data_IF_277318253996
#
_entry.id   IF_277318253996
#
_cell.length_a   1.000
_cell.length_b   1.000
_cell.length_c   1.000
_cell.angle_alpha   90.00
_cell.angle_beta   90.00
_cell.angle_gamma   90.00
#
_symmetry.space_group_name_H-M   'P 1'
#
loop_
_entity.id
_entity.type
_entity.pdbx_description
1 polymer ?
#
# COMPACT_ATOMS: atom_id res chain seq x y z
N UNK A 1 5.35 -8.63 -20.43
CA UNK A 1 6.41 -7.38 -20.23
C UNK A 1 8.20 -8.36 -19.70
N UNK A 2 8.07 -8.30 -18.72
CA UNK A 2 9.08 -9.10 -18.36
C UNK A 2 9.62 -10.45 -18.97
N UNK A 3 8.94 -11.51 -19.18
CA UNK A 3 9.00 -12.36 -19.81
C UNK A 3 9.48 -12.37 -21.55
N UNK A 4 8.94 -11.60 -22.16
CA UNK A 4 9.62 -11.17 -23.40
C UNK A 4 10.88 -10.47 -23.48
N UNK A 5 10.85 -9.55 -22.38
CA UNK A 5 12.60 -9.25 -22.33
C UNK A 5 13.88 -9.81 -21.72
N UNK A 6 13.40 -11.25 -21.14
CA UNK A 6 14.00 -11.84 -20.86
C UNK A 6 14.39 -12.91 -21.97
N UNK A 7 13.38 -13.15 -22.73
CA UNK A 7 13.57 -14.27 -24.01
C UNK A 7 14.37 -13.35 -25.06
N UNK A 8 14.39 -11.83 -25.62
CA UNK A 8 14.66 -11.15 -26.49
C UNK A 8 15.66 -10.18 -26.08
N UNK A 9 15.95 -10.12 -24.79
CA UNK A 9 16.85 -8.81 -24.39
C UNK A 9 18.33 -10.05 -23.36
N UNK A 10 18.08 -10.98 -23.21
CA UNK A 10 18.73 -11.65 -22.22
C UNK A 10 18.67 -11.08 -20.64
N UNK A 11 17.21 -10.53 -20.22
CA UNK A 11 17.12 -9.91 -18.88
C UNK A 11 17.23 -8.77 -19.18
N UNK A 12 17.77 -7.67 -19.77
CA UNK A 12 18.15 -6.41 -19.67
C UNK A 12 17.16 -5.50 -20.24
N UNK A 13 16.86 -4.88 -19.30
CA UNK A 13 15.91 -3.68 -19.68
C UNK A 13 16.80 -2.95 -21.19
N UNK A 14 16.09 -3.36 -22.63
CA UNK A 14 16.31 -2.17 -23.51
C UNK A 14 16.58 -0.40 -23.47
N UNK A 15 17.44 -0.33 -24.72
CA UNK A 15 17.69 1.12 -24.95
C UNK A 15 16.28 1.59 -25.57
N UNK A 16 15.90 2.89 -24.78
CA UNK A 16 14.71 3.25 -25.39
C UNK A 16 15.71 4.22 -26.55
N UNK A 17 14.47 4.04 -27.72
CA UNK A 17 14.80 5.03 -28.97
C UNK A 17 14.18 6.03 -29.21
N UNK A 18 13.87 6.44 -30.43
CA UNK A 18 13.04 7.27 -30.50
C UNK A 18 11.71 7.44 -30.36
N UNK A 19 11.11 8.07 -29.58
CA UNK A 19 9.41 7.87 -29.35
C UNK A 19 8.54 8.80 -30.53
N UNK A 20 7.48 7.74 -30.55
CA UNK A 20 6.77 7.99 -31.54
C UNK A 20 5.73 9.15 -31.23
N UNK A 21 4.26 9.88 -31.60
CA UNK A 21 3.53 10.30 -31.13
C UNK A 21 2.90 9.67 -30.41
N UNK A 22 2.91 8.29 -30.42
CA UNK A 22 1.97 7.35 -29.40
C UNK A 22 2.72 7.78 -28.13
N UNK A 23 4.07 7.72 -28.16
CA UNK A 23 4.68 7.53 -26.85
C UNK A 23 4.35 8.91 -26.14
N UNK A 24 4.21 9.78 -26.58
CA UNK A 24 4.62 11.19 -26.51
C UNK A 24 2.86 11.74 -26.04
N UNK A 25 1.78 10.86 -26.50
CA UNK A 25 0.03 11.21 -26.38
C UNK A 25 0.49 10.19 -24.62
N UNK A 26 1.04 9.11 -24.86
CA UNK A 26 0.97 7.93 -23.65
C UNK A 26 1.42 8.97 -22.30
N UNK A 27 2.68 9.62 -22.25
CA UNK A 27 2.77 10.30 -21.51
C UNK A 27 2.82 11.34 -21.20
N UNK A 28 1.84 11.94 -21.69
CA UNK A 28 0.77 13.01 -21.19
C UNK A 28 -0.14 12.90 -20.60
N UNK A 29 -0.86 11.84 -20.89
CA UNK A 29 -1.76 11.05 -19.93
C UNK A 29 -1.26 10.90 -18.71
N UNK A 30 -0.37 9.66 -18.82
CA UNK A 30 0.41 9.48 -17.87
C UNK A 30 0.72 10.27 -16.59
N UNK A 31 1.09 11.19 -17.18
CA UNK A 31 1.40 13.00 -16.28
C UNK A 31 0.39 13.28 -15.25
N UNK A 32 -0.83 13.32 -16.47
CA UNK A 32 -2.05 14.19 -15.88
C UNK A 32 -2.62 13.21 -14.64
N UNK A 33 -2.27 11.60 -15.13
CA UNK A 33 -3.10 10.52 -13.82
C UNK A 33 -1.64 10.78 -12.87
N UNK A 34 -0.66 10.76 -12.90
CA UNK A 34 0.30 10.76 -11.85
C UNK A 34 0.25 11.83 -10.86
N UNK A 35 -0.04 13.28 -11.37
CA UNK A 35 -0.06 14.25 -10.79
C UNK A 35 -1.73 13.81 -10.06
N UNK A 36 -2.78 13.94 -10.49
CA UNK A 36 -4.13 13.46 -9.99
C UNK A 36 -3.86 12.42 -8.70
N UNK A 37 -3.09 11.46 -8.95
CA UNK A 37 -2.83 10.14 -8.11
C UNK A 37 -2.14 10.93 -6.64
N UNK A 38 -0.81 11.26 -7.12
CA UNK A 38 -0.38 12.44 -5.84
C UNK A 38 -1.20 13.53 -5.23
N UNK A 39 -2.09 13.96 -6.12
CA UNK A 39 -2.99 14.99 -4.96
C UNK A 39 -3.81 14.14 -3.81
N UNK A 40 -4.42 12.99 -4.57
CA UNK A 40 -5.51 12.23 -3.88
C UNK A 40 -4.65 11.79 -2.89
N UNK A 41 -3.54 11.17 -2.91
CA UNK A 41 -2.66 10.42 -1.28
C UNK A 41 -2.43 11.56 -0.90
N UNK A 42 -2.21 13.00 -0.93
CA UNK A 42 -1.99 13.82 -0.30
C UNK A 42 -3.33 14.54 0.65
N UNK A 43 -4.24 14.31 -0.21
CA UNK A 43 -5.74 14.94 0.33
C UNK A 43 -6.56 13.85 1.26
N UNK A 44 -5.59 12.35 1.76
CA UNK A 44 -6.59 11.15 2.10
C UNK A 44 -7.65 10.44 1.64
N UNK A 45 -7.47 10.68 0.44
CA UNK A 45 -8.68 10.31 -0.78
C UNK A 45 -7.85 8.81 -1.71
N UNK A 46 -7.86 7.82 -0.63
CA UNK A 46 -7.08 6.59 -0.82
C UNK A 46 -7.93 5.83 -2.23
N UNK A 47 -9.05 6.16 -2.37
CA UNK A 47 -9.94 5.20 -3.66
C UNK A 47 -9.98 6.18 -4.99
N UNK A 48 -9.59 7.46 -4.87
CA UNK A 48 -9.36 8.22 -6.05
C UNK A 48 -8.19 8.05 -6.41
N UNK A 49 -6.81 7.90 -5.59
CA UNK A 49 -5.28 7.40 -5.98
C UNK A 49 -5.26 6.46 -6.71
N UNK A 50 -6.31 5.60 -6.15
CA UNK A 50 -5.78 4.04 -6.56
C UNK A 50 -6.84 4.09 -8.22
N UNK A 51 -8.21 4.88 -8.35
CA UNK A 51 -8.67 4.98 -9.27
C UNK A 51 -7.74 5.77 -10.72
N UNK A 52 -6.84 6.49 -10.20
CA UNK A 52 -6.58 7.39 -11.13
C UNK A 52 -4.43 6.24 -11.52
N UNK A 53 -4.29 5.63 -10.41
CA UNK A 53 -3.48 4.52 -10.78
C UNK A 53 -3.97 3.56 -11.39
N UNK A 54 -5.24 2.80 -11.37
CA UNK A 54 -5.57 1.83 -12.41
C UNK A 54 -5.97 2.18 -13.53
N UNK A 55 -5.72 3.56 -13.92
CA UNK A 55 -6.18 4.22 -15.21
C UNK A 55 -5.04 4.22 -15.51
N UNK A 56 -3.94 4.13 -15.38
CA UNK A 56 -2.45 4.31 -15.58
C UNK A 56 -2.46 2.91 -16.15
N UNK A 57 -2.65 1.81 -15.26
CA UNK A 57 -2.55 0.64 -15.57
C UNK A 57 -3.02 0.00 -16.93
N UNK A 58 -4.47 0.43 -17.29
CA UNK A 58 -5.16 0.41 -18.34
C UNK A 58 -4.56 1.17 -19.39
N UNK A 59 -4.44 2.01 -19.32
CA UNK A 59 -3.48 3.11 -20.71
C UNK A 59 -2.42 1.93 -21.20
N UNK A 60 -1.72 1.50 -20.23
CA UNK A 60 -0.63 0.12 -20.26
C UNK A 60 -0.86 -0.65 -20.97
N UNK A 61 -2.39 -1.45 -20.61
CA UNK A 61 -3.12 -2.39 -21.28
C UNK A 61 -2.74 -1.99 -23.00
N UNK A 62 -3.92 -0.84 -23.35
CA UNK A 62 -4.41 0.11 -24.67
C UNK A 62 -2.95 0.25 -25.48
N UNK A 63 -1.59 0.52 -24.73
CA UNK A 63 -0.61 0.81 -24.94
C UNK A 63 0.14 -0.87 -25.79
N UNK A 64 0.20 -2.05 -25.16
CA UNK A 64 0.64 -2.84 -25.50
C UNK A 64 -0.51 -3.60 -26.24
N UNK A 65 -1.84 -3.29 -26.71
CA UNK A 65 -2.12 -3.78 -27.55
C UNK A 65 -2.62 -3.61 -28.77
N UNK A 66 -2.15 -1.74 -29.06
CA UNK A 66 -1.70 -1.12 -30.23
C UNK A 66 -0.77 -0.88 -30.61
N UNK A 67 0.70 -1.48 -29.66
CA UNK A 67 1.76 -1.78 -30.59
C UNK A 67 2.03 -3.27 -30.53
N UNK A 68 1.56 -4.17 -30.39
CA UNK A 68 1.76 -5.75 -30.31
C UNK A 68 3.40 -5.81 -30.22
N UNK A 69 3.60 -6.19 -28.93
CA UNK A 69 5.10 -6.13 -28.78
C UNK A 69 5.10 -7.52 -28.98
N UNK A 70 4.70 -8.53 -28.68
CA UNK A 70 4.42 -9.93 -29.41
C UNK A 70 4.77 -10.38 -31.06
N UNK A 71 4.48 -9.07 -31.97
CA UNK A 71 4.63 -9.10 -33.38
C UNK A 71 5.93 -8.92 -33.19
N UNK A 72 6.02 -7.90 -32.65
CA UNK A 72 7.79 -6.79 -32.68
C UNK A 72 8.81 -8.42 -32.54
N UNK A 73 8.47 -8.77 -31.89
CA UNK A 73 9.58 -9.79 -30.89
C UNK A 73 9.72 -10.82 -31.60
N UNK A 74 8.72 -11.13 -33.01
CA UNK A 74 9.28 -12.21 -34.09
C UNK A 74 9.70 -11.66 -35.38
N UNK A 75 10.12 -10.43 -35.22
CA UNK A 75 10.66 -9.66 -36.65
C UNK A 75 12.11 -9.71 -36.40
N UNK A 76 12.72 -9.61 -37.30
CA UNK A 76 14.25 -10.05 -37.30
C UNK A 76 15.07 -8.92 -38.13
N UNK A 77 13.70 -7.73 -38.53
CA UNK A 77 14.46 -6.52 -38.96
C UNK A 77 15.16 -5.21 -37.92
N UNK A 78 16.48 -4.60 -38.40
CA UNK A 78 16.67 -3.67 -37.09
C UNK A 78 15.90 -2.93 -36.62
N UNK A 79 15.14 -2.43 -37.57
CA UNK A 79 13.60 -1.27 -37.33
C UNK A 79 12.96 -1.60 -36.22
N UNK A 80 12.30 -2.81 -36.83
CA UNK A 80 11.48 -3.78 -35.85
C UNK A 80 12.14 -3.90 -34.16
N UNK A 81 13.14 -4.28 -34.59
CA UNK A 81 13.78 -4.27 -32.60
C UNK A 81 14.24 -3.25 -32.03
N UNK A 82 14.94 -2.19 -33.19
CA UNK A 82 14.79 -0.84 -32.50
C UNK A 82 13.54 -0.38 -31.53
N UNK A 83 12.12 -0.41 -32.39
CA UNK A 83 10.78 -0.28 -32.30
C UNK A 83 10.71 -1.47 -30.86
N UNK A 84 10.46 -2.23 -30.97
CA UNK A 84 10.31 -3.16 -29.78
C UNK A 84 11.27 -2.94 -28.33
N UNK A 85 12.58 -2.35 -28.65
CA UNK A 85 13.51 -1.78 -27.15
C UNK A 85 12.29 -0.47 -26.78
N UNK A 86 11.90 0.44 -27.77
CA UNK A 86 11.64 1.37 -27.76
C UNK A 86 10.27 0.85 -26.51
N UNK A 87 9.38 0.35 -27.18
CA UNK A 87 8.32 -0.27 -26.61
C UNK A 87 8.18 -0.82 -24.90
N UNK A 88 8.97 -1.66 -25.14
CA UNK A 88 9.49 -2.64 -23.58
C UNK A 88 10.16 -1.28 -22.71
N UNK A 89 11.00 -0.56 -23.49
CA UNK A 89 11.37 0.90 -21.93
C UNK A 89 10.43 1.74 -21.84
N UNK A 90 9.37 2.02 -23.24
CA UNK A 90 8.26 2.62 -22.56
C UNK A 90 7.27 1.89 -21.44
N UNK A 91 7.20 0.68 -21.45
CA UNK A 91 6.53 0.00 -20.47
C UNK A 91 6.89 -0.34 -19.48
N UNK A 92 8.16 -0.60 -18.93
CA UNK A 92 9.25 -0.53 -17.71
C UNK A 92 8.86 1.09 -17.26
N UNK A 93 8.98 1.89 -18.13
CA UNK A 93 8.81 3.08 -17.58
C UNK A 93 6.97 3.47 -16.96
N UNK A 94 6.18 2.39 -17.22
CA UNK A 94 4.76 2.15 -16.27
C UNK A 94 4.74 1.90 -15.52
N UNK A 95 5.51 0.83 -15.42
CA UNK A 95 5.82 -0.38 -14.31
C UNK A 95 6.72 0.20 -13.14
N UNK A 96 7.43 1.03 -12.98
CA UNK A 96 7.75 1.89 -12.59
C UNK A 96 7.24 2.70 -11.84
N UNK A 97 6.23 3.73 -12.25
CA UNK A 97 5.47 4.71 -12.49
C UNK A 97 4.42 3.73 -11.31
N UNK A 98 3.85 2.69 -11.61
CA UNK A 98 2.76 1.93 -10.67
C UNK A 98 3.36 1.70 -9.79
N UNK A 99 4.89 1.41 -9.51
CA UNK A 99 5.15 0.37 -8.26
C UNK A 99 5.65 1.49 -7.07
N UNK A 100 5.38 3.03 -7.67
CA UNK A 100 5.46 4.15 -6.76
C UNK A 100 3.67 4.33 -6.39
N UNK A 101 3.20 4.73 -6.92
CA UNK A 101 1.79 5.35 -6.39
C UNK A 101 0.85 4.12 -5.96
N UNK A 102 1.35 2.64 -6.49
CA UNK A 102 0.67 1.86 -5.15
C UNK A 102 1.04 1.14 -4.37
N UNK A 103 2.29 1.54 -3.62
CA UNK A 103 3.06 1.99 -2.46
C UNK A 103 2.49 1.88 -1.41
N UNK A 104 1.80 2.88 -0.73
CA UNK A 104 0.89 3.23 -0.15
C UNK A 104 -0.06 2.38 0.69
N UNK A 105 -0.36 1.72 -0.73
CA UNK A 105 -1.56 0.84 -0.05
C UNK A 105 -1.61 -0.57 -0.32
N UNK A 106 -0.18 -0.88 -1.10
CA UNK A 106 -0.10 -2.40 -0.84
C UNK A 106 1.54 -2.40 -1.16
N UNK A 107 2.14 -1.66 -0.08
CA UNK A 107 3.69 -1.87 0.01
C UNK A 107 4.41 -2.58 -0.23
N UNK A 108 4.09 -4.10 0.52
CA UNK A 108 4.84 -5.22 -0.07
C UNK A 108 4.72 -5.84 -1.36
N UNK A 109 3.43 -5.66 -1.82
CA UNK A 109 3.74 -5.86 -3.62
C UNK A 109 4.21 -5.07 -4.38
N UNK A 110 4.00 -3.45 -3.82
CA UNK A 110 5.42 -2.37 -4.63
C UNK A 110 6.57 -3.12 -4.59
N UNK A 111 7.08 -3.41 -3.63
CA UNK A 111 8.14 -3.69 -2.83
C UNK A 111 8.70 -4.85 -4.19
N UNK A 112 7.83 -5.70 -4.09
CA UNK A 112 8.12 -7.52 -5.02
C UNK A 112 8.45 -7.06 -6.03
N UNK A 113 7.26 -5.69 -7.06
CA UNK A 113 7.12 -5.48 -8.14
C UNK A 113 8.36 -4.83 -8.54
N UNK A 114 8.68 -3.76 -7.95
CA UNK A 114 10.62 -3.21 -7.98
C UNK A 114 11.57 -4.05 -7.74
N UNK A 115 11.62 -5.23 -7.13
CA UNK A 115 12.86 -6.11 -7.13
C UNK A 115 12.91 -6.98 -8.24
N UNK A 116 11.62 -7.21 -8.90
CA UNK A 116 11.59 -7.89 -10.32
C UNK A 116 12.04 -7.14 -11.29
N UNK A 117 12.02 -5.56 -11.46
CA UNK A 117 12.39 -4.79 -12.13
C UNK A 117 13.60 -4.44 -11.92
N UNK A 118 14.19 -5.15 -11.33
CA UNK A 118 16.25 -4.57 -10.92
C UNK A 118 16.09 -2.96 -9.92
N UNK A 119 14.93 -2.94 -9.48
CA UNK A 119 15.01 -1.95 -9.30
C UNK A 119 15.24 -1.88 -7.22
N UNK A 120 15.66 -0.81 -6.56
CA UNK A 120 15.53 -1.07 -4.96
C UNK A 120 14.34 -0.70 -4.49
N UNK A 121 14.20 -0.71 -3.39
CA UNK A 121 13.12 -0.39 -2.54
C UNK A 121 12.90 0.87 -2.13
N UNK A 122 11.81 1.35 -2.32
CA UNK A 122 11.13 3.05 -1.86
C UNK A 122 11.53 2.72 -0.38
N UNK A 123 12.28 4.02 0.52
CA UNK A 123 12.75 4.21 1.76
C UNK A 123 11.75 5.53 1.33
N UNK A 124 11.06 5.09 2.73
CA UNK A 124 10.21 6.64 2.95
C UNK A 124 10.80 8.18 3.27
N UNK A 125 10.75 9.13 2.04
CA UNK A 125 11.46 10.08 3.11
C UNK A 125 10.44 11.33 3.99
N UNK A 126 10.71 11.55 4.87
CA UNK A 126 9.47 12.39 5.63
C UNK A 126 8.96 13.85 4.54
N UNK A 127 8.30 14.09 3.99
CA UNK A 127 7.69 15.44 3.74
C UNK A 127 8.28 15.36 2.27
N UNK A 128 8.48 14.60 1.46
CA UNK A 128 9.02 14.54 0.06
C UNK A 128 8.30 13.35 -0.74
N UNK A 129 7.63 13.87 -1.59
CA UNK A 129 6.88 12.64 -2.75
C UNK A 129 8.20 12.12 -3.43
N UNK A 130 8.09 10.93 -3.34
CA UNK A 130 8.92 10.30 -4.38
C UNK A 130 8.33 9.81 -5.46
N UNK A 131 7.70 10.32 -5.70
CA UNK A 131 6.71 9.65 -7.21
C UNK A 131 6.89 10.82 -8.38
N UNK A 132 7.17 10.41 -8.92
CA UNK A 132 8.01 11.46 -10.11
C UNK A 132 6.64 12.09 -11.10
N UNK A 133 6.65 13.22 -11.24
CA UNK A 133 6.23 13.92 -12.38
C UNK A 133 5.85 13.07 -13.47
N UNK A 134 4.91 12.36 -14.14
CA UNK A 134 4.97 11.57 -15.50
C UNK A 134 5.56 10.22 -15.52
N UNK A 135 5.80 9.84 -16.03
CA UNK A 135 6.07 8.61 -16.59
C UNK A 135 7.82 8.30 -16.46
N UNK A 136 7.85 7.15 -15.79
CA UNK A 136 9.69 6.70 -14.81
C UNK A 136 10.06 6.07 -16.10
N UNK A 137 11.20 5.96 -15.36
CA UNK A 137 12.03 5.92 -16.29
C UNK A 137 13.17 4.22 -15.51
N UNK A 138 13.75 3.33 -16.25
CA UNK A 138 14.51 2.52 -15.75
C UNK A 138 15.57 2.66 -16.74
N UNK A 139 16.98 2.05 -16.34
CA UNK A 139 18.06 2.49 -16.82
C UNK A 139 18.17 1.55 -17.82
N UNK A 140 18.63 1.67 -19.14
CA UNK A 140 18.91 0.73 -20.12
C UNK A 140 20.23 -0.39 -19.26
N UNK A 141 19.86 -1.31 -19.64
CA UNK A 141 20.73 -2.59 -19.04
C UNK A 141 20.74 -2.90 -17.78
N UNK A 142 19.47 -2.33 -16.70
CA UNK A 142 18.79 -3.08 -15.45
C UNK A 142 18.99 -4.07 -15.76
N UNK A 143 19.22 -4.74 -15.14
CA UNK A 143 19.03 -6.87 -15.39
C UNK A 143 17.78 -6.91 -14.24
N UNK A 144 17.11 -7.46 -14.58
CA UNK A 144 15.37 -7.96 -14.31
C UNK A 144 15.39 -9.01 -13.43
N UNK A 145 14.88 -9.21 -12.11
CA UNK A 145 15.12 -10.42 -11.42
C UNK A 145 14.04 -11.31 -11.61
N UNK A 146 13.26 -11.80 -12.58
CA UNK A 146 11.85 -12.55 -12.59
C UNK A 146 11.50 -13.39 -11.78
N UNK A 147 10.61 -13.57 -11.33
CA UNK A 147 9.98 -14.35 -9.79
C UNK A 147 8.96 -14.77 -10.32
N UNK A 148 7.83 -15.09 -9.06
CA UNK A 148 6.45 -16.08 -9.39
C UNK A 148 6.00 -14.52 -9.80
N UNK A 149 4.07 -14.85 -10.17
CA UNK A 149 3.29 -13.99 -9.92
C UNK A 149 3.14 -13.14 -8.67
N UNK A 150 3.44 -11.49 -9.24
CA UNK A 150 2.78 -10.61 -8.46
C UNK A 150 1.63 -11.18 -7.70
N UNK A 151 0.89 -11.58 -7.79
CA UNK A 151 -1.13 -12.00 -8.00
C UNK A 151 -0.99 -13.56 -8.12
N UNK A 152 -0.67 -14.23 -7.13
CA UNK A 152 -1.11 -15.62 -7.21
C UNK A 152 -2.54 -15.73 -8.20
N UNK A 153 -3.26 -16.64 -8.84
CA UNK A 153 -4.37 -17.07 -8.63
C UNK A 153 -4.36 -18.45 -7.81
N UNK A 154 -5.51 -18.50 -6.83
CA UNK A 154 -5.67 -19.69 -6.10
C UNK A 154 -6.87 -20.15 -6.87
N UNK A 155 -6.64 -21.69 -6.71
CA UNK A 155 -7.71 -22.52 -7.69
C UNK A 155 -9.06 -22.64 -6.08
N UNK A 156 -10.06 -23.15 -6.23
CA UNK A 156 -11.62 -23.19 -5.18
C UNK A 156 -10.71 -24.26 -4.04
N UNK A 157 -9.63 -25.00 -4.01
CA UNK A 157 -9.26 -25.65 -3.07
C UNK A 157 -8.08 -25.08 -2.47
N UNK A 158 -7.40 -24.50 -3.23
CA UNK A 158 -6.39 -23.26 -2.31
C UNK A 158 -6.71 -22.42 -1.83
N UNK A 159 -8.26 -21.79 -2.01
CA UNK A 159 -9.41 -20.96 -1.10
C UNK A 159 -9.76 -21.34 -0.29
N UNK A 160 -10.39 -22.73 -0.13
CA UNK A 160 -10.90 -23.23 1.20
C UNK A 160 -9.98 -23.86 2.44
N UNK A 161 -8.72 -24.00 1.77
CA UNK A 161 -8.04 -24.43 2.54
C UNK A 161 -7.28 -22.79 3.45
N UNK A 162 -7.25 -21.87 2.64
CA UNK A 162 -7.00 -20.43 3.24
C UNK A 162 -7.96 -19.98 4.18
N UNK A 163 -9.27 -20.33 3.28
CA UNK A 163 -10.74 -19.72 4.21
C UNK A 163 -10.82 -20.97 5.93
N UNK A 164 -10.48 -21.68 5.50
CA UNK A 164 -10.51 -23.02 6.69
C UNK A 164 -9.21 -22.68 7.78
N UNK A 165 -8.15 -21.81 7.13
CA UNK A 165 -7.17 -21.35 8.00
C UNK A 165 -7.39 -20.08 8.54
N UNK A 166 -8.16 -19.02 8.03
CA UNK A 166 -7.85 -17.65 8.74
C UNK A 166 -9.41 -17.91 9.31
N UNK A 167 -10.10 -18.04 8.72
CA UNK A 167 -11.58 -18.29 9.72
C UNK A 167 -11.49 -19.54 10.76
N UNK A 168 -11.44 -19.25 12.00
CA UNK A 168 -11.66 -19.68 13.36
C UNK A 168 -13.03 -20.88 13.18
N UNK A 169 -12.83 -22.02 13.58
CA UNK A 169 -14.28 -23.35 13.46
C UNK A 169 -15.26 -22.59 14.10
N UNK A 170 -16.35 -22.07 13.63
CA UNK A 170 -17.50 -21.92 14.35
C UNK A 170 -17.71 -22.44 15.39
N UNK A 171 -17.78 -22.04 16.75
CA UNK A 171 -17.98 -23.14 18.31
C UNK A 171 -19.51 -23.44 18.10
N UNK A 172 -19.55 -24.78 17.86
CA UNK A 172 -20.75 -25.62 18.57
C UNK A 172 -21.82 -24.81 19.65
N UNK A 173 -22.76 -24.60 19.37
CA UNK A 173 -23.57 -23.58 20.71
C UNK A 173 -23.60 -24.41 21.74
N UNK A 174 -22.96 -23.97 22.40
CA UNK A 174 -22.79 -24.33 23.93
C UNK A 174 -23.95 -24.39 24.43
N UNK A 175 -24.88 -25.66 24.98
CA UNK A 175 -25.90 -25.89 25.62
C UNK A 175 -26.09 -24.76 26.73
N UNK A 176 -26.26 -23.89 27.08
CA UNK A 176 -26.38 -23.38 28.38
C UNK A 176 -26.83 -24.03 29.94
N UNK A 177 -26.01 -25.15 30.69
CA UNK A 177 -25.87 -25.62 31.60
C UNK A 177 -26.07 -24.04 32.54
N UNK A 178 -26.68 -24.04 33.57
CA UNK A 178 -26.74 -22.92 34.64
C UNK A 178 -26.18 -23.68 35.55
N UNK A 179 -25.10 -23.06 36.00
CA UNK A 179 -24.71 -23.02 37.19
C UNK A 179 -24.20 -21.66 38.01
N UNK A 180 -25.17 -21.63 39.40
CA UNK A 180 -24.51 -20.62 39.81
C UNK A 180 -23.22 -20.25 40.72
N UNK A 181 -22.85 -19.16 41.00
CA UNK A 181 -21.90 -18.53 41.63
C UNK A 181 -21.12 -18.95 42.98
N UNK A 182 -19.52 -19.06 42.65
CA UNK A 182 -18.88 -19.77 43.68
C UNK A 182 -17.81 -18.85 43.47
N UNK A 183 -17.86 -17.92 44.71
CA UNK A 183 -16.18 -17.11 44.94
C UNK A 183 -15.14 -17.45 45.48
N UNK A 184 -13.95 -16.95 44.47
CA UNK A 184 -12.65 -17.48 45.70
C UNK A 184 -11.31 -16.85 44.80
N UNK A 185 -10.40 -16.29 45.37
CA UNK A 185 -9.98 -15.56 45.01
C UNK A 185 -8.39 -16.25 44.26
N UNK A 186 -7.47 -15.52 43.38
CA UNK A 186 -6.10 -16.30 43.15
C UNK A 186 -5.33 -15.25 42.40
N UNK A 187 -4.54 -14.38 42.52
CA UNK A 187 -3.09 -14.27 42.49
C UNK A 187 -2.33 -14.27 40.72
N UNK A 188 -2.19 -13.22 40.54
CA UNK A 188 -1.73 -13.06 38.53
C UNK A 188 -0.44 -13.69 38.54
N UNK A 189 -0.49 -14.77 37.19
CA UNK A 189 0.48 -15.37 36.37
C UNK A 189 0.55 -14.49 35.04
N UNK A 190 1.80 -14.07 34.66
CA UNK A 190 2.32 -13.27 33.65
C UNK A 190 2.37 -14.54 32.74
N UNK A 191 1.46 -14.14 31.54
CA UNK A 191 1.47 -14.93 30.26
C UNK A 191 2.08 -14.10 29.38
N UNK A 192 2.58 -14.39 27.88
CA UNK A 192 2.55 -13.39 27.16
C UNK A 192 1.67 -12.93 26.59
N UNK A 193 1.89 -11.67 25.89
CA UNK A 193 1.39 -10.93 25.18
C UNK A 193 0.75 -11.16 23.51
N UNK A 194 -0.10 -11.93 23.54
CA UNK A 194 -0.67 -11.86 21.97
C UNK A 194 -2.05 -10.87 21.95
N UNK A 195 -1.71 -10.12 21.32
CA UNK A 195 -2.16 -8.79 20.84
C UNK A 195 -3.68 -9.57 20.17
N UNK A 196 -4.40 -9.56 20.99
CA UNK A 196 -6.00 -9.97 20.62
C UNK A 196 -6.53 -8.69 20.20
N UNK A 197 -7.30 -8.99 19.23
CA UNK A 197 -8.07 -7.79 18.51
C UNK A 197 -9.38 -7.71 19.31
N UNK A 198 -9.20 -6.47 19.80
CA UNK A 198 -11.16 -6.14 21.51
C UNK A 198 -11.91 -6.60 19.87
N UNK A 199 -12.33 -7.46 20.29
CA UNK A 199 -13.27 -8.32 20.65
C UNK A 199 -14.89 -6.95 20.60
N UNK A 200 -15.79 -6.33 19.34
CA UNK A 200 -16.24 -5.44 19.97
C UNK A 200 -17.54 -5.89 20.79
N UNK A 201 -17.70 -5.15 22.20
CA UNK A 201 -18.71 -5.60 23.07
C UNK A 201 -19.70 -5.18 22.69
N UNK A 202 -20.87 -6.46 22.09
CA UNK A 202 -22.09 -6.26 21.88
C UNK A 202 -23.12 -5.58 22.64
N UNK A 203 -22.20 -5.87 24.10
CA UNK A 203 -23.75 -4.66 25.16
C UNK A 203 -23.54 -3.44 24.42
N UNK A 204 -22.39 -2.41 23.88
CA UNK A 204 -22.63 -1.31 23.53
C UNK A 204 -23.41 -0.79 22.95
N UNK A 205 -24.54 0.06 22.79
CA UNK A 205 -25.68 0.64 22.07
C UNK A 205 -25.20 1.12 21.29
N UNK A 206 -25.38 0.74 19.59
CA UNK A 206 -25.12 1.22 18.32
C UNK A 206 -25.35 2.75 18.40
N UNK A 207 -24.25 3.74 17.94
CA UNK A 207 -24.49 4.91 17.64
C UNK A 207 -24.87 4.95 16.30
N UNK A 208 -26.13 5.90 15.73
CA UNK A 208 -26.91 6.14 14.64
C UNK A 208 -25.99 6.78 13.73
N UNK A 209 -26.02 6.71 12.72
CA UNK A 209 -25.02 7.39 11.52
C UNK A 209 -25.30 8.85 11.72
N UNK A 210 -26.20 9.73 11.93
CA UNK A 210 -26.32 11.57 12.47
C UNK A 210 -25.46 11.77 13.77
N UNK A 211 -25.85 10.84 14.60
CA UNK A 211 -24.95 11.06 16.05
C UNK A 211 -23.20 10.63 15.44
N UNK A 212 -22.55 9.59 15.01
CA UNK A 212 -21.22 9.48 14.64
C UNK A 212 -21.18 10.52 13.00
N UNK A 213 -21.41 10.83 12.83
CA UNK A 213 -21.23 12.14 11.70
C UNK A 213 -20.92 13.52 12.56
N UNK A 214 -21.77 13.74 13.43
CA UNK A 214 -21.29 14.82 14.63
C UNK A 214 -19.60 14.79 14.90
N UNK A 215 -19.35 13.75 14.75
CA UNK A 215 -17.65 13.42 15.56
C UNK A 215 -16.67 14.16 14.83
N UNK A 216 -15.77 15.15 15.56
CA UNK A 216 -14.74 15.62 14.76
C UNK A 216 -13.66 14.64 15.27
N UNK A 217 -12.95 13.64 13.92
CA UNK A 217 -11.96 13.24 14.44
C UNK A 217 -10.98 13.73 13.60
N UNK A 218 -9.17 14.09 14.16
CA UNK A 218 -8.49 14.77 13.83
C UNK A 218 -7.01 14.03 14.04
N UNK A 219 -6.11 14.04 13.26
CA UNK A 219 -4.98 13.59 13.70
C UNK A 219 -4.20 14.83 13.85
N UNK A 220 -3.70 15.27 15.15
CA UNK A 220 -2.70 15.86 15.48
C UNK A 220 -1.28 15.55 16.04
N UNK A 221 -0.43 16.50 16.39
CA UNK A 221 1.56 16.30 16.34
C UNK A 221 1.47 16.99 17.67
N UNK A 222 2.36 15.59 18.59
CA UNK A 222 2.23 15.96 19.94
C UNK A 222 3.66 16.69 19.84
N UNK A 223 3.56 17.98 20.79
CA UNK A 223 4.82 18.43 20.77
C UNK A 223 5.75 18.40 22.16
N UNK A 224 4.27 18.48 23.09
CA UNK A 224 5.48 18.09 24.32
C UNK A 224 4.22 16.98 25.13
N UNK A 225 4.84 15.76 25.90
CA UNK A 225 4.56 15.20 26.95
C UNK A 225 5.55 15.12 28.30
N UNK A 226 4.01 14.93 29.01
CA UNK A 226 5.06 15.02 30.52
C UNK A 226 4.13 14.03 31.34
N UNK A 227 4.68 13.23 32.40
CA UNK A 227 3.78 12.73 33.48
C UNK A 227 2.86 13.34 34.28
N UNK A 228 1.62 13.06 34.63
CA UNK A 228 0.85 13.88 35.71
C UNK A 228 1.40 13.26 37.18
N UNK A 229 1.28 14.33 38.06
CA UNK A 229 1.89 14.15 39.03
C UNK A 229 0.76 13.57 40.01
N UNK A 230 1.00 12.30 40.89
CA UNK A 230 0.67 11.54 41.62
C UNK A 230 -0.41 10.64 40.69
N UNK A 231 0.10 10.22 39.63
CA UNK A 231 -1.22 9.69 38.84
C UNK A 231 -0.15 8.57 37.69
N UNK A 232 -0.11 7.63 38.31
CA UNK A 232 0.96 6.34 37.45
C UNK A 232 0.37 5.93 35.91
N UNK A 233 -0.66 6.47 35.03
CA UNK A 233 -1.26 5.85 34.45
C UNK A 233 -1.73 6.74 33.34
N UNK A 234 -1.60 8.24 33.50
CA UNK A 234 -1.78 9.39 32.83
C UNK A 234 -0.80 10.24 32.84
N UNK A 235 -0.31 10.50 31.17
CA UNK A 235 0.09 11.71 30.71
C UNK A 235 -0.29 12.95 30.24
N UNK A 236 0.23 14.48 30.49
CA UNK A 236 -0.21 15.32 30.06
C UNK A 236 0.23 16.11 28.94
N UNK A 237 -0.16 16.19 27.25
CA UNK A 237 -0.03 15.71 25.97
C UNK A 237 -0.56 17.60 26.09
N UNK A 238 0.56 18.19 25.03
CA UNK A 238 0.39 19.11 24.21
C UNK A 238 0.02 18.51 22.73
N UNK A 239 -0.92 19.18 22.29
CA UNK A 239 -1.45 18.27 20.81
C UNK A 239 -1.82 19.73 19.94
N UNK A 240 -0.57 19.68 19.34
CA UNK A 240 -1.23 20.88 17.83
C UNK A 240 -2.10 19.81 16.80
N UNK A 241 -3.31 20.87 16.48
CA UNK A 241 -4.26 20.36 15.47
C UNK A 241 -4.06 21.36 14.50
N UNK A 242 -3.12 22.35 14.24
CA UNK A 242 -3.26 23.10 13.05
C UNK A 242 -4.19 24.68 13.55
N UNK A 243 -4.63 24.26 15.15
CA UNK A 243 -5.98 25.70 15.04
C UNK A 243 -4.93 26.93 15.51
N UNK A 244 -3.56 27.06 15.68
CA UNK A 244 -3.11 28.07 16.11
C UNK A 244 -2.06 27.95 17.80
N UNK A 245 -2.96 27.25 18.49
CA UNK A 245 -2.28 27.08 19.80
C UNK A 245 -2.91 25.44 19.91
N UNK A 246 -1.68 24.73 20.42
CA UNK A 246 -2.19 23.60 21.40
C UNK A 246 -3.20 22.90 22.02
N UNK A 247 -3.60 22.23 22.09
CA UNK A 247 -4.74 21.47 23.00
C UNK A 247 -3.79 20.87 24.10
N UNK A 248 -4.34 21.05 25.40
CA UNK A 248 -3.93 20.26 26.42
C UNK A 248 -4.92 19.10 26.59
N UNK A 249 -4.36 17.69 26.21
CA UNK A 249 -4.95 16.35 26.66
C UNK A 249 -4.51 15.77 27.57
N UNK A 250 -5.02 15.36 28.95
CA UNK A 250 -4.82 14.04 29.24
C UNK A 250 -5.39 12.84 29.29
N UNK A 251 -4.57 11.81 28.96
CA UNK A 251 -4.63 10.60 28.36
C UNK A 251 -3.98 9.44 29.21
N UNK A 252 -4.69 8.38 29.38
CA UNK A 252 -4.31 7.06 30.15
C UNK A 252 -3.11 6.15 29.16
N UNK A 253 -1.88 7.19 28.64
CA UNK A 253 -1.14 6.31 28.10
C UNK A 253 0.45 5.81 28.73
N UNK A 254 0.21 6.58 29.98
CA UNK A 254 1.66 6.62 30.53
C UNK A 254 2.07 5.07 30.72
N UNK A 255 0.92 3.78 30.86
CA UNK A 255 1.60 2.36 30.91
C UNK A 255 1.62 1.82 29.45
N UNK A 256 1.91 2.34 28.60
CA UNK A 256 2.07 2.00 27.03
C UNK A 256 3.37 2.73 26.38
N UNK A 257 3.34 3.78 26.81
CA UNK A 257 4.27 5.36 26.01
C UNK A 257 5.05 5.80 27.43
N UNK A 258 6.05 6.02 26.73
CA UNK A 258 6.91 6.98 27.55
C UNK A 258 6.98 8.31 27.16
N UNK A 259 6.84 9.43 28.04
CA UNK A 259 7.20 10.98 27.50
C UNK A 259 8.03 11.11 26.39
N UNK A 260 9.34 10.47 26.54
CA UNK A 260 10.59 10.68 25.67
C UNK A 260 10.04 9.90 24.05
N UNK A 261 9.22 9.10 24.27
CA UNK A 261 9.00 8.26 23.17
C UNK A 261 7.43 8.92 22.10
N UNK A 262 6.83 9.70 22.28
CA UNK A 262 5.80 10.63 21.97
C UNK A 262 6.45 11.91 21.45
#
# INVERSE_FOLDING_TARGET
VIGLTVKNFDGNVPARGVSTPLENELTGEVAKLTDAARAAWFAVEPHRALEHTFAIAALGNQYIDRTAPWALAKSTTPEDRARFGTVLATLFGLLETLSRLIGPAMPTKAAAMRHQLGLEAIVPVHGKSQVPSGLGAIAEGTVLRPEGALFPTYDKDQIKALLDELVPPKEAPVTEEKQAPSASEATPSVAPITAAVPTLDESLPAVDYDTFAKTDLRVGLISHAEKVPRKDKLLRLEVDLGEGKPRQIVAGLALTFKPEDL
#
